data_IF_689835663471
#
_entry.id   IF_689835663471
#
_cell.length_a   1.000
_cell.length_b   1.000
_cell.length_c   1.000
_cell.angle_alpha   90.00
_cell.angle_beta   90.00
_cell.angle_gamma   90.00
#
_symmetry.space_group_name_H-M   'P 1'
#
loop_
_entity.id
_entity.type
_entity.pdbx_description
1 polymer ?
#
# COMPACT_ATOMS: atom_id res chain seq x y z
N UNK A 1 -12.33 -21.31 -14.87
CA UNK A 1 -12.10 -20.50 -13.71
C UNK A 1 -12.85 -19.06 -13.37
N UNK A 2 -13.60 -19.13 -11.93
CA UNK A 2 -14.17 -18.37 -11.14
C UNK A 2 -13.24 -16.69 -10.86
N UNK A 3 -13.73 -15.58 -10.86
CA UNK A 3 -12.96 -14.39 -10.62
C UNK A 3 -12.29 -15.10 -8.95
N UNK A 4 -13.00 -15.79 -7.98
CA UNK A 4 -12.25 -16.20 -6.79
C UNK A 4 -11.17 -16.99 -7.24
N UNK A 5 -11.15 -18.03 -7.93
CA UNK A 5 -10.11 -18.86 -8.21
C UNK A 5 -9.00 -18.49 -8.79
N UNK A 6 -9.33 -17.29 -9.75
CA UNK A 6 -8.06 -16.44 -10.33
C UNK A 6 -7.24 -15.17 -9.38
N UNK A 7 -8.34 -15.07 -8.37
CA UNK A 7 -7.25 -14.47 -7.70
C UNK A 7 -6.99 -15.08 -6.54
N UNK A 8 -7.25 -16.56 -5.84
CA UNK A 8 -6.86 -17.10 -5.21
C UNK A 8 -5.67 -17.23 -5.20
N UNK A 9 -5.12 -17.95 -6.81
CA UNK A 9 -4.41 -18.43 -7.61
C UNK A 9 -2.86 -17.21 -7.27
N UNK A 10 -3.59 -16.06 -7.84
CA UNK A 10 -2.62 -14.63 -7.78
C UNK A 10 -2.42 -14.47 -6.23
N UNK A 11 -2.75 -14.95 -5.02
CA UNK A 11 -2.60 -14.38 -3.58
C UNK A 11 -1.06 -15.93 -3.55
N UNK A 12 -1.96 -17.02 -3.92
CA UNK A 12 -0.89 -18.03 -3.85
C UNK A 12 0.84 -17.99 -4.41
N UNK A 13 0.75 -16.96 -5.75
CA UNK A 13 1.76 -17.00 -6.08
C UNK A 13 2.53 -15.79 -5.78
N UNK A 14 1.48 -14.19 -5.10
CA UNK A 14 2.40 -13.47 -4.12
C UNK A 14 3.04 -14.05 -3.23
N UNK A 15 2.30 -15.10 -2.46
CA UNK A 15 2.76 -15.24 -1.00
C UNK A 15 4.05 -16.06 -1.21
N UNK A 16 4.43 -16.92 -2.20
CA UNK A 16 5.35 -17.75 -2.65
C UNK A 16 6.29 -16.98 -3.39
N UNK A 17 6.26 -15.75 -3.95
CA UNK A 17 7.63 -14.66 -4.42
C UNK A 17 7.91 -13.38 -3.59
N UNK A 18 6.98 -13.63 -2.43
CA UNK A 18 7.76 -12.24 -1.52
C UNK A 18 7.92 -13.14 -0.13
N UNK A 19 7.55 -14.28 -0.05
CA UNK A 19 8.37 -15.04 1.13
C UNK A 19 10.18 -15.39 0.84
N UNK A 20 10.16 -15.59 -0.29
CA UNK A 20 12.18 -15.21 -0.63
C UNK A 20 12.49 -13.57 -0.96
N UNK A 21 12.21 -12.45 0.15
CA UNK A 21 12.85 -11.21 0.18
C UNK A 21 13.72 -11.22 1.12
N UNK A 22 14.70 -12.66 1.44
CA UNK A 22 15.55 -12.47 2.21
C UNK A 22 16.90 -11.75 1.57
N UNK A 23 16.45 -11.26 0.28
CA UNK A 23 17.70 -10.16 -0.20
C UNK A 23 17.56 -9.14 -1.02
N UNK A 24 15.96 -7.68 -0.49
CA UNK A 24 15.42 -7.17 -0.91
C UNK A 24 15.85 -6.37 0.69
N UNK A 25 16.54 -5.28 1.05
CA UNK A 25 16.30 -4.67 1.84
C UNK A 25 15.91 -3.04 1.47
N UNK A 26 14.70 -2.68 1.90
CA UNK A 26 14.25 -1.53 1.91
C UNK A 26 15.51 -0.32 1.35
N UNK A 27 15.37 0.77 0.81
CA UNK A 27 16.17 1.66 1.25
C UNK A 27 16.25 2.34 2.28
N UNK A 28 17.37 3.17 2.63
CA UNK A 28 17.52 3.49 4.26
C UNK A 28 16.81 4.65 4.29
N UNK A 29 16.10 5.60 3.73
CA UNK A 29 15.35 6.80 3.67
C UNK A 29 13.79 6.01 3.79
N UNK A 30 13.43 4.84 3.46
CA UNK A 30 12.18 4.47 3.39
C UNK A 30 11.58 4.50 4.79
N UNK A 31 12.64 4.10 5.81
CA UNK A 31 12.44 3.71 7.34
C UNK A 31 11.83 5.07 8.08
N UNK A 32 12.74 6.32 7.47
CA UNK A 32 12.51 7.66 7.93
C UNK A 32 11.32 8.01 7.64
N UNK A 33 10.51 8.30 6.19
CA UNK A 33 9.67 8.87 5.64
C UNK A 33 8.22 8.37 6.34
N UNK A 34 8.51 6.72 6.77
CA UNK A 34 7.50 6.05 7.28
C UNK A 34 7.15 6.21 8.82
N UNK A 35 8.77 6.40 9.68
CA UNK A 35 8.18 7.14 11.16
C UNK A 35 7.78 8.69 10.81
N UNK A 36 8.13 9.52 10.21
CA UNK A 36 7.51 10.64 9.95
C UNK A 36 6.21 10.88 9.42
N UNK A 37 5.86 10.28 8.68
CA UNK A 37 4.14 9.92 8.01
C UNK A 37 3.15 9.57 9.58
N UNK A 38 3.87 8.59 10.00
CA UNK A 38 3.47 7.99 11.52
C UNK A 38 3.15 8.84 12.65
N UNK A 39 4.34 9.60 12.94
CA UNK A 39 4.25 11.07 13.31
C UNK A 39 2.93 11.90 13.35
N UNK A 40 2.89 12.36 11.74
CA UNK A 40 2.29 13.50 11.89
C UNK A 40 0.61 13.02 11.94
N UNK A 41 0.23 11.34 11.72
CA UNK A 41 -0.91 10.96 11.64
C UNK A 41 -1.21 10.80 13.00
N UNK A 42 -0.02 10.38 13.85
CA UNK A 42 -0.18 10.86 15.47
C UNK A 42 -0.73 11.89 16.00
N UNK A 43 0.15 12.78 15.41
CA UNK A 43 0.02 14.27 16.15
C UNK A 43 -1.29 15.15 15.27
N UNK A 44 -2.39 14.18 14.36
CA UNK A 44 -3.08 15.11 13.66
C UNK A 44 -2.81 15.61 12.55
N UNK A 45 -1.75 16.27 12.60
CA UNK A 45 -1.13 17.00 11.10
C UNK A 45 -1.60 16.43 9.62
N UNK A 46 -1.81 15.35 9.73
CA UNK A 46 -2.62 14.67 8.66
C UNK A 46 -3.06 13.58 9.37
N UNK A 47 -4.41 13.36 7.92
CA UNK A 47 -5.70 12.74 8.45
C UNK A 47 -5.53 11.52 7.40
N UNK A 48 -6.80 10.61 7.48
CA UNK A 48 -7.46 9.68 6.69
C UNK A 48 -8.44 10.35 6.51
N UNK A 49 -8.29 9.72 4.93
CA UNK A 49 -10.14 9.97 4.12
C UNK A 49 -11.01 8.69 3.72
N UNK A 50 -11.77 8.90 3.35
CA UNK A 50 -12.97 7.53 2.97
C UNK A 50 -12.28 7.21 1.24
N UNK A 51 -11.97 6.07 1.40
CA UNK A 51 -11.97 5.57 0.23
C UNK A 51 -11.90 5.55 -1.08
N UNK A 52 -13.63 6.44 -1.52
CA UNK A 52 -14.20 5.91 -2.48
C UNK A 52 -14.27 7.77 -2.37
N UNK A 53 -13.75 8.54 -1.00
CA UNK A 53 -13.62 10.07 -1.06
C UNK A 53 -12.31 10.35 -1.86
N UNK A 54 -11.27 9.54 -2.16
CA UNK A 54 -10.02 9.56 -2.70
C UNK A 54 -9.93 9.26 -3.52
N UNK A 55 -10.31 8.29 -4.00
CA UNK A 55 -10.69 7.83 -5.77
C UNK A 55 -11.25 8.46 -6.54
N UNK A 56 -12.16 9.60 -6.05
CA UNK A 56 -13.17 10.79 -6.88
C UNK A 56 -12.30 11.72 -7.03
N UNK A 57 -11.78 12.37 -5.69
CA UNK A 57 -10.35 13.06 -5.70
C UNK A 57 -9.49 12.93 -6.44
N UNK A 58 -8.81 12.37 -6.94
CA UNK A 58 -7.91 11.73 -7.27
C UNK A 58 -7.97 11.65 -9.23
N UNK A 59 -9.21 11.07 -9.58
CA UNK A 59 -9.81 11.28 -10.67
C UNK A 59 -9.80 12.53 -11.25
N UNK A 60 -10.72 13.37 -10.45
CA UNK A 60 -10.74 14.77 -10.86
C UNK A 60 -9.52 15.29 -11.15
N UNK A 61 -8.74 15.35 -10.24
CA UNK A 61 -7.29 15.95 -10.58
C UNK A 61 -6.30 15.79 -11.70
N UNK A 62 -6.95 14.61 -12.18
CA UNK A 62 -6.17 13.77 -13.58
C UNK A 62 -6.95 14.03 -14.56
N UNK A 63 -7.96 14.80 -14.59
CA UNK A 63 -8.99 14.51 -15.58
C UNK A 63 -8.52 16.22 -16.40
#
# INVERSE_FOLDING_TARGET
>A
MSVAEKIGMMEELWKDLSSQAAGYSSPDWHGHLLAERKRLAESGEIGFTDWETAKREIQDRIR
#
